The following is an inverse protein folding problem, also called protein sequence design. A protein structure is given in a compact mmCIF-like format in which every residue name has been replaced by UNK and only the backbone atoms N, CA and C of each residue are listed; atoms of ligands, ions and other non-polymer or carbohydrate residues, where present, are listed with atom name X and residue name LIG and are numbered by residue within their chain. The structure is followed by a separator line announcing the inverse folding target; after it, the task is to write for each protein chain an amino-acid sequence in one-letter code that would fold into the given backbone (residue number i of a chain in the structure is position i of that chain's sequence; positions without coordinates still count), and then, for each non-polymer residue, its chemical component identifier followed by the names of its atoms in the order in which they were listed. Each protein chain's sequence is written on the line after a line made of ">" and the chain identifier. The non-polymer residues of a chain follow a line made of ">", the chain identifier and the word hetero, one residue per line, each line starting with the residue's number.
data_IF_722033994124
#
_entry.id   IF_722033994124
#
_cell.length_a   1.000
_cell.length_b   1.000
_cell.length_c   1.000
_cell.angle_alpha   90.00
_cell.angle_beta   90.00
_cell.angle_gamma   90.00
#
_symmetry.space_group_name_H-M   'P 1'
#
loop_
_entity.id
_entity.type
_entity.pdbx_description
1 polymer ?
#
# COMPACT_ATOMS: atom_id res chain seq x y z
N UNK A 1 5.26 5.61 4.93
CA UNK A 1 6.65 4.70 4.54
C UNK A 1 6.55 3.87 3.55
N UNK A 2 6.02 2.75 3.34
CA UNK A 2 6.19 1.62 2.48
C UNK A 2 5.80 1.91 0.65
N UNK A 3 4.92 2.78 0.75
CA UNK A 3 4.01 3.25 -0.63
C UNK A 3 4.44 4.39 -1.18
N UNK A 4 5.46 5.01 -0.49
CA UNK A 4 5.74 6.14 -1.18
C UNK A 4 6.19 6.87 -2.26
N UNK A 5 7.10 5.68 -3.22
CA UNK A 5 7.98 5.73 -4.21
C UNK A 5 6.73 5.53 -5.33
N UNK A 6 5.61 4.95 -4.81
CA UNK A 6 4.88 4.62 -5.90
C UNK A 6 3.49 5.67 -5.91
N UNK A 7 3.18 6.28 -4.75
CA UNK A 7 2.23 7.32 -4.71
C UNK A 7 2.70 8.18 -5.51
N UNK A 8 4.09 8.59 -5.48
CA UNK A 8 5.08 9.84 -5.94
C UNK A 8 4.88 9.52 -7.99
N UNK A 9 5.39 8.45 -7.69
CA UNK A 9 5.11 8.43 -8.88
C UNK A 9 4.08 8.31 -10.00
N UNK A 10 2.80 8.06 -9.31
CA UNK A 10 1.79 7.88 -9.76
C UNK A 10 0.81 9.75 -9.90
N UNK A 11 1.36 10.31 -9.17
CA UNK A 11 1.39 11.56 -8.61
C UNK A 11 1.89 12.31 -9.53
N UNK A 12 3.25 12.50 -9.63
CA UNK A 12 4.24 12.60 -10.64
C UNK A 12 3.78 12.61 -12.67
N UNK A 13 2.57 12.36 -12.68
CA UNK A 13 2.51 12.49 -14.18
C UNK A 13 2.12 14.19 -14.65
N UNK A 14 2.76 14.47 -15.60
CA UNK A 14 2.93 15.84 -16.24
C UNK A 14 1.54 15.91 -17.00
N UNK A 15 1.08 15.30 -17.75
CA UNK A 15 -0.07 14.96 -18.27
C UNK A 15 -1.25 14.97 -16.92
N UNK A 16 -1.80 16.25 -16.54
CA UNK A 16 -2.93 16.18 -15.49
C UNK A 16 -3.86 15.13 -15.64
N UNK A 17 -4.36 15.14 -17.59
CA UNK A 17 -5.67 14.16 -18.03
C UNK A 17 -5.36 12.74 -17.71
N UNK A 18 -3.75 12.14 -17.90
CA UNK A 18 -3.31 10.76 -17.56
C UNK A 18 -3.44 10.68 -16.14
N UNK A 19 -3.46 11.81 -15.09
CA UNK A 19 -3.07 11.38 -14.04
C UNK A 19 -4.09 10.81 -13.25
N UNK A 20 -3.98 9.54 -12.65
CA UNK A 20 -4.28 8.45 -11.94
C UNK A 20 -5.32 9.44 -10.67
N UNK A 21 -6.17 8.88 -10.05
CA UNK A 21 -7.25 9.47 -8.66
C UNK A 21 -6.48 8.27 -7.77
N UNK A 22 -5.86 8.77 -6.94
CA UNK A 22 -4.86 8.23 -5.96
C UNK A 22 -5.80 8.21 -4.60
N UNK A 23 -6.44 7.27 -4.32
CA UNK A 23 -7.14 7.14 -2.73
C UNK A 23 -6.52 5.91 -1.83
N UNK A 24 -6.73 6.53 -0.62
CA UNK A 24 -6.09 6.55 0.53
C UNK A 24 -7.50 5.77 1.63
N UNK A 25 -7.01 4.43 1.88
CA UNK A 25 -7.99 3.79 3.15
C UNK A 25 -7.19 2.90 3.68
N UNK A 26 -6.97 3.67 5.09
CA UNK A 26 -6.74 3.16 6.38
C UNK A 26 -7.39 1.96 7.02
N UNK A 27 -7.44 0.92 7.33
CA UNK A 27 -7.98 -0.02 8.32
C UNK A 27 -8.52 -0.05 9.48
N UNK A 28 -7.20 0.71 10.44
CA UNK A 28 -6.98 1.18 11.51
C UNK A 28 -6.73 2.45 11.90
N UNK A 29 -6.71 3.14 12.92
CA UNK A 29 -6.38 4.54 13.45
C UNK A 29 -4.83 3.93 14.26
N UNK A 30 -4.31 2.75 14.31
CA UNK A 30 -3.61 2.36 15.04
C UNK A 30 -3.38 2.35 16.62
N UNK A 31 -4.74 2.07 17.49
CA UNK A 31 -4.66 2.78 18.50
C UNK A 31 -4.13 1.91 19.64
N UNK A 32 -3.21 0.95 19.29
CA UNK A 32 -2.55 -0.23 20.32
C UNK A 32 -2.26 0.51 21.59
N UNK A 33 -1.52 1.54 21.35
CA UNK A 33 -1.18 2.24 22.24
C UNK A 33 -1.95 3.86 22.98
N UNK A 34 -3.08 3.83 22.68
CA UNK A 34 -3.77 4.71 23.07
C UNK A 34 -4.14 5.98 22.11
N UNK A 35 -2.99 5.90 21.19
CA UNK A 35 -2.87 7.30 20.54
C UNK A 35 -3.53 7.18 19.27
N UNK A 36 -4.50 6.98 18.99
CA UNK A 36 -5.60 6.36 17.59
C UNK A 36 -5.90 7.69 17.23
N UNK A 37 -6.42 8.77 17.94
CA UNK A 37 -6.59 10.31 17.08
C UNK A 37 -5.51 11.27 17.16
N UNK A 38 -4.16 10.41 17.76
CA UNK A 38 -2.77 11.44 17.43
C UNK A 38 -2.85 10.89 15.90
N UNK A 39 -2.37 9.68 15.81
CA UNK A 39 -2.38 9.23 14.45
C UNK A 39 -2.97 8.96 13.08
N UNK A 40 -4.37 9.74 13.69
CA UNK A 40 -5.54 9.53 12.75
C UNK A 40 -4.58 11.38 11.70
N UNK A 41 -4.74 11.62 12.47
CA UNK A 41 -4.29 13.68 12.34
C UNK A 41 -2.73 13.22 11.55
N UNK A 42 -1.89 12.65 12.21
CA UNK A 42 -0.43 12.47 11.84
C UNK A 42 -0.68 12.00 10.22
N UNK A 43 -1.40 11.17 10.27
CA UNK A 43 -2.00 10.67 8.84
C UNK A 43 -2.17 11.19 8.11
N UNK A 44 -3.27 11.89 8.24
CA UNK A 44 -3.85 12.99 7.31
C UNK A 44 -2.32 14.19 6.65
N UNK A 45 -2.05 14.61 8.03
CA UNK A 45 -0.41 15.66 7.83
C UNK A 45 0.57 14.93 6.76
N UNK A 46 0.34 13.80 6.70
CA UNK A 46 1.75 12.94 6.05
C UNK A 46 0.83 13.00 4.47
N UNK A 47 -0.56 12.56 4.56
CA UNK A 47 -1.21 12.53 3.10
C UNK A 47 -1.00 13.69 2.36
N UNK A 48 -0.85 14.61 3.13
CA UNK A 48 -1.24 16.02 2.58
C UNK A 48 0.21 16.41 1.46
N UNK A 49 1.63 15.81 2.43
CA UNK A 49 2.52 16.04 1.89
C UNK A 49 2.75 15.46 0.93
N UNK A 50 2.53 13.85 0.62
CA UNK A 50 2.55 13.08 -0.40
C UNK A 50 1.47 13.47 -1.68
N UNK A 51 0.74 14.62 -1.23
CA UNK A 51 0.03 14.85 -2.31
C UNK A 51 -1.36 14.10 -2.10
N UNK A 52 -1.82 13.52 -1.25
CA UNK A 52 -3.62 13.21 -1.79
C UNK A 52 -4.60 13.93 -0.90
N UNK A 53 -5.48 14.41 -1.96
CA UNK A 53 -6.12 15.28 -1.13
C UNK A 53 -7.52 14.54 0.15
N UNK A 54 -7.57 15.69 1.14
CA UNK A 54 -8.64 15.25 1.41
C UNK A 54 -9.86 14.54 1.44
N UNK A 55 -10.33 15.02 0.63
CA UNK A 55 -12.06 14.25 -0.05
C UNK A 55 -11.58 13.21 -1.08
N UNK A 56 -10.31 12.11 -0.27
CA UNK A 56 -9.72 10.90 -0.80
C UNK A 56 -8.69 10.21 0.02
N UNK A 57 -8.79 10.45 1.23
CA UNK A 57 -8.58 9.82 2.19
C UNK A 57 -9.79 8.96 3.12
N UNK A 58 -9.37 8.28 3.85
CA UNK A 58 -10.70 7.74 5.16
C UNK A 58 -10.02 6.81 5.77
N UNK A 59 -10.07 6.90 7.31
CA UNK A 59 -9.79 6.00 8.02
C UNK A 59 -10.96 5.27 8.74
N UNK A 60 -10.69 4.57 8.96
CA UNK A 60 -11.73 3.26 10.02
C UNK A 60 -11.35 3.43 11.34
N UNK A 61 -12.36 3.12 12.06
CA UNK A 61 -12.07 2.94 13.49
C UNK A 61 -13.32 2.18 14.06
N UNK A 62 -12.65 0.87 13.94
CA UNK A 62 -14.00 -0.36 14.23
C UNK A 62 -13.28 -1.11 15.66
N UNK A 63 -14.08 -1.93 16.14
CA UNK A 63 -13.73 -2.53 17.04
C UNK A 63 -13.03 -4.06 16.22
N UNK A 64 -13.61 -4.04 15.91
CA UNK A 64 -12.86 -5.46 14.42
C UNK A 64 -12.15 -5.56 13.82
N UNK A 65 -11.22 -4.29 13.90
CA UNK A 65 -9.96 -3.77 12.92
C UNK A 65 -8.95 -2.74 13.78
N UNK A 66 -9.11 -3.46 14.93
CA UNK A 66 -8.04 -2.74 15.71
C UNK A 66 -6.45 -3.06 15.88
N UNK A 67 -5.64 -2.41 15.72
CA UNK A 67 -4.43 -2.48 15.48
C UNK A 67 -3.82 -3.75 16.16
N UNK A 68 -3.88 -4.90 15.76
CA UNK A 68 -3.28 -5.88 17.15
C UNK A 68 -1.70 -6.82 16.19
N UNK A 69 -1.18 -6.69 16.73
CA UNK A 69 0.39 -7.41 16.38
C UNK A 69 0.12 -8.95 16.80
N UNK A 70 -0.94 -9.53 17.24
CA UNK A 70 -0.54 -11.26 17.29
C UNK A 70 -1.88 -11.49 16.68
N UNK A 71 -3.12 -11.01 16.35
CA UNK A 71 -3.92 -11.33 15.55
C UNK A 71 -4.17 -10.66 14.50
N UNK A 72 -4.82 -11.83 12.94
CA UNK A 72 -4.87 -11.28 12.12
C UNK A 72 -6.77 -11.24 12.24
N UNK A 73 -6.50 -9.84 11.19
CA UNK A 73 -8.17 -9.51 10.67
C UNK A 73 -8.98 -10.25 10.13
N UNK A 74 -10.12 -10.32 10.08
CA UNK A 74 -11.38 -11.36 9.64
C UNK A 74 -11.37 -11.28 7.89
N UNK A 75 -11.17 -11.59 6.79
CA UNK A 75 -10.75 -11.10 5.67
C UNK A 75 -12.70 -10.76 5.12
N UNK A 76 -13.68 -11.28 5.75
CA UNK A 76 -14.78 -10.85 5.42
C UNK A 76 -15.58 -9.28 6.28
N UNK A 77 -14.96 -9.19 7.04
CA UNK A 77 -14.89 -7.76 7.59
C UNK A 77 -14.25 -6.78 7.02
N UNK A 78 -12.82 -7.21 6.45
CA UNK A 78 -12.21 -6.20 5.55
C UNK A 78 -12.75 -5.96 4.59
N UNK A 79 -13.52 -6.98 4.09
CA UNK A 79 -13.88 -7.19 2.51
C UNK A 79 -15.53 -5.83 3.04
N UNK A 80 -16.19 -6.02 4.19
CA UNK A 80 -17.12 -5.14 4.57
C UNK A 80 -16.66 -3.96 3.97
N UNK A 81 -15.71 -3.48 4.69
CA UNK A 81 -15.28 -2.29 4.84
C UNK A 81 -14.59 -1.84 3.32
N UNK A 82 -14.09 -2.70 2.56
CA UNK A 82 -13.31 -2.24 1.47
C UNK A 82 -14.73 -1.94 0.45
N UNK A 83 -15.61 -2.97 0.34
CA UNK A 83 -17.01 -2.82 -0.52
C UNK A 83 -17.39 -1.52 -1.10
N UNK A 84 -18.16 -0.54 0.17
CA UNK A 84 -18.71 0.42 -0.45
C UNK A 84 -17.53 1.89 -1.06
N UNK A 85 -16.61 1.41 -0.30
CA UNK A 85 -15.45 2.13 -1.02
C UNK A 85 -14.80 1.73 -2.18
N UNK A 86 -14.71 0.62 -2.44
CA UNK A 86 -14.46 0.72 -3.97
C UNK A 86 -15.51 0.84 -4.83
N UNK A 87 -16.84 0.71 -4.48
CA UNK A 87 -17.79 1.14 -5.42
C UNK A 87 -18.22 2.05 -5.75
N UNK A 88 -18.09 3.03 -4.49
CA UNK A 88 -18.73 4.10 -4.60
C UNK A 88 -17.24 5.32 -5.71
N UNK A 89 -16.56 5.15 -5.06
CA UNK A 89 -15.04 5.66 -5.88
C UNK A 89 -14.86 5.10 -7.02
N UNK A 90 -15.43 3.72 -7.22
CA UNK A 90 -15.14 3.46 -8.63
C UNK A 90 -13.73 2.44 -8.76
N UNK A 91 -13.25 2.57 -8.16
CA UNK A 91 -11.79 1.45 -7.89
C UNK A 91 -11.37 0.95 -8.67
N UNK A 92 -10.29 0.84 -9.68
CA UNK A 92 -10.16 0.28 -10.75
C UNK A 92 -9.09 -0.62 -10.26
N UNK A 93 -8.23 -0.15 -9.29
CA UNK A 93 -7.12 -1.24 -9.04
C UNK A 93 -6.64 -1.12 -7.57
N UNK A 94 -6.69 -1.84 -6.77
CA UNK A 94 -6.07 -1.72 -5.10
C UNK A 94 -4.64 -2.12 -5.37
N UNK A 95 -3.92 -1.68 -4.33
CA UNK A 95 -2.84 -1.67 -4.12
C UNK A 95 -2.16 -2.12 -2.71
N UNK A 96 -1.81 -3.61 -2.29
CA UNK A 96 -1.88 -3.42 -0.59
C UNK A 96 -0.63 -4.27 -0.40
N UNK A 97 -0.51 -4.94 0.73
CA UNK A 97 1.16 -6.03 1.29
C UNK A 97 0.76 -7.43 0.76
N UNK A 98 1.56 -7.95 0.76
CA UNK A 98 1.76 -9.39 0.14
C UNK A 98 1.39 -10.19 1.43
N UNK A 99 1.59 -11.44 1.21
CA UNK A 99 0.87 -12.78 2.00
C UNK A 99 1.87 -12.49 3.46
N UNK A 100 2.97 -11.47 3.76
CA UNK A 100 4.07 -11.55 4.43
C UNK A 100 4.02 -9.99 4.94
N UNK A 101 3.37 -9.45 4.57
CA UNK A 101 2.98 -7.73 5.35
C UNK A 101 3.87 -7.22 5.75
N UNK A 102 5.10 -6.98 4.36
CA UNK A 102 7.03 -6.65 4.81
C UNK A 102 7.81 -7.10 6.00
N UNK A 103 6.97 -7.11 7.32
CA UNK A 103 7.81 -7.78 8.63
C UNK A 103 6.90 -8.68 9.27
N UNK A 104 6.03 -9.42 8.85
CA UNK A 104 4.89 -10.35 9.34
C UNK A 104 4.11 -9.76 9.76
N UNK A 105 3.85 -8.35 9.99
CA UNK A 105 2.57 -7.89 10.66
C UNK A 105 1.57 -8.35 10.39
N UNK A 106 0.79 -9.27 11.78
CA UNK A 106 -0.58 -9.85 11.00
C UNK A 106 -1.50 -8.87 10.19
N UNK A 107 -1.79 -7.75 10.56
CA UNK A 107 -3.10 -6.85 10.10
C UNK A 107 -2.36 -6.59 8.56
N UNK A 108 -1.44 -6.70 8.27
CA UNK A 108 -0.75 -6.27 7.13
C UNK A 108 -0.72 -7.78 6.11
N UNK A 109 -0.90 -8.58 6.91
CA UNK A 109 -1.04 -9.99 6.30
C UNK A 109 -2.55 -10.47 5.65
N UNK A 110 -3.57 -10.09 6.49
CA UNK A 110 -4.64 -9.77 6.34
C UNK A 110 -5.30 -8.65 5.43
N UNK A 111 -4.48 -7.62 5.23
CA UNK A 111 -5.24 -7.48 4.07
C UNK A 111 -5.60 -7.75 2.83
N UNK A 112 -4.11 -8.39 2.00
CA UNK A 112 -4.75 -9.03 0.86
C UNK A 112 -6.10 -9.88 0.98
N UNK A 113 -5.94 -11.08 2.09
CA UNK A 113 -7.11 -11.64 2.23
C UNK A 113 -8.16 -10.62 2.15
N UNK A 114 -8.80 -9.93 2.35
CA UNK A 114 -9.97 -9.29 2.54
C UNK A 114 -10.43 -8.59 1.35
N UNK A 115 -9.37 -7.71 0.65
CA UNK A 115 -9.16 -7.26 -0.49
C UNK A 115 -9.51 -8.49 -1.64
N UNK A 116 -8.73 -9.67 -2.02
CA UNK A 116 -8.83 -10.94 -2.70
C UNK A 116 -10.53 -11.56 -2.65
N UNK A 117 -10.98 -11.77 -1.09
CA UNK A 117 -12.22 -12.15 -0.76
C UNK A 117 -13.36 -10.77 -1.63
N UNK A 118 -13.42 -9.31 -1.14
CA UNK A 118 -14.33 -8.93 -2.00
C UNK A 118 -14.08 -8.83 -2.99
N UNK A 119 -12.84 -9.08 -3.89
CA UNK A 119 -12.86 -8.99 -5.42
C UNK A 119 -13.66 -10.51 -6.11
N UNK A 120 -13.55 -11.45 -5.09
CA UNK A 120 -14.16 -12.38 -5.60
C UNK A 120 -15.36 -12.79 -5.60
N UNK A 121 -16.25 -11.96 -4.63
CA UNK A 121 -17.76 -11.75 -4.51
C UNK A 121 -18.37 -10.54 -5.72
N UNK A 122 -17.83 -9.89 -6.27
CA UNK A 122 -18.05 -8.66 -6.66
C UNK A 122 -18.61 -9.47 -8.40
N UNK A 123 -19.35 -8.83 -9.10
CA UNK A 123 -20.28 -8.94 -10.12
C UNK A 123 -18.80 -8.61 -11.16
N UNK A 124 -18.85 -9.20 -12.52
CA UNK A 124 -17.66 -8.76 -13.12
C UNK A 124 -18.70 -8.99 -14.58
N UNK A 125 -17.99 -7.82 -15.57
CA UNK A 125 -19.35 -7.58 -16.53
C UNK A 125 -17.97 -6.85 -17.40
N UNK A 126 -18.16 -6.97 -19.07
CA UNK A 126 -17.53 -6.25 -20.08
C UNK A 126 -17.05 -4.68 -20.25
N UNK A 127 -18.43 -4.41 -19.88
CA UNK A 127 -18.58 -2.93 -19.33
C UNK A 127 -18.36 -2.17 -17.97
N UNK A 128 -18.19 -3.11 -16.95
CA UNK A 128 -17.91 -3.05 -15.65
C UNK A 128 -16.53 -3.98 -15.04
N UNK A 129 -15.28 -4.35 -15.54
CA UNK A 129 -14.65 -5.23 -14.87
C UNK A 129 -14.16 -4.57 -13.56
N UNK A 130 -13.71 -5.97 -12.67
CA UNK A 130 -13.54 -6.31 -11.43
C UNK A 130 -12.47 -5.09 -11.31
N UNK A 131 -11.91 -4.78 -10.16
CA UNK A 131 -10.78 -3.84 -9.88
C UNK A 131 -9.54 -5.03 -10.00
N UNK A 132 -8.63 -5.14 -9.97
CA UNK A 132 -7.18 -5.48 -10.07
C UNK A 132 -6.51 -4.72 -8.68
N UNK A 133 -6.18 -6.26 -8.56
CA UNK A 133 -4.92 -6.76 -7.25
C UNK A 133 -3.70 -6.50 -7.56
N UNK A 134 -2.95 -5.80 -6.61
CA UNK A 134 -1.56 -5.60 -6.48
C UNK A 134 -1.29 -6.53 -5.20
N UNK A 135 -0.21 -6.37 -4.98
CA UNK A 135 0.54 -6.74 -3.79
C UNK A 135 1.93 -6.11 -3.75
N UNK A 136 2.89 -5.25 -3.22
CA UNK A 136 4.15 -5.27 -3.13
C UNK A 136 4.61 -6.53 -2.11
N UNK A 137 5.81 -6.77 -3.02
CA UNK A 137 6.60 -7.59 -3.16
C UNK A 137 7.46 -7.73 -1.46
N UNK A 138 7.57 -8.09 -0.96
CA UNK A 138 8.68 -8.65 0.53
C UNK A 138 9.40 -9.17 0.10
N UNK A 139 10.64 -8.25 0.03
CA UNK A 139 12.21 -8.93 -0.24
C UNK A 139 12.79 -9.43 1.24
N UNK A 140 13.70 -10.36 0.89
CA UNK A 140 14.25 -10.67 2.26
C UNK A 140 15.09 -9.68 2.85
N UNK A 141 15.89 -10.25 4.23
CA UNK A 141 15.97 -9.01 4.79
C UNK A 141 17.30 -8.62 4.28
N UNK A 142 18.66 -8.98 3.81
CA UNK A 142 19.40 -8.97 3.27
C UNK A 142 19.29 -7.51 2.36
N UNK A 143 18.31 -7.76 1.47
CA UNK A 143 17.56 -6.51 -0.11
C UNK A 143 17.00 -5.90 0.78
N UNK A 144 16.13 -5.77 1.56
CA UNK A 144 15.83 -4.58 2.72
C UNK A 144 16.47 -3.51 3.06
N UNK A 145 17.84 -3.84 3.41
CA UNK A 145 18.79 -2.69 4.24
C UNK A 145 19.18 -2.51 3.04
N UNK A 146 19.81 -2.50 1.85
CA UNK A 146 20.59 -1.98 0.49
C UNK A 146 20.39 -0.01 0.36
N UNK A 147 19.59 0.02 1.24
CA UNK A 147 18.62 1.96 1.32
C UNK A 147 18.64 2.63 -0.11
N UNK A 148 20.10 3.33 -0.31
CA UNK A 148 20.14 4.35 -1.33
C UNK A 148 21.08 3.52 -2.64
N UNK A 149 21.72 2.14 -2.56
CA UNK A 149 22.01 1.33 -3.29
C UNK A 149 20.95 1.03 -4.30
N UNK A 150 19.24 0.68 -3.69
CA UNK A 150 18.87 -0.39 -4.48
C UNK A 150 18.07 0.79 -5.58
N UNK A 151 17.94 1.52 -5.91
CA UNK A 151 17.37 2.62 -6.89
C UNK A 151 18.77 2.10 -8.19
N UNK A 152 20.02 2.23 -7.56
CA UNK A 152 21.12 1.91 -8.80
C UNK A 152 20.93 0.42 -9.20
N UNK A 153 20.64 -0.35 -8.05
CA UNK A 153 20.57 -2.07 -8.61
C UNK A 153 19.03 -2.24 -9.32
N UNK A 154 18.30 -1.63 -9.06
CA UNK A 154 16.79 -1.57 -9.66
C UNK A 154 16.67 -1.16 -11.11
N UNK A 155 17.52 0.16 -11.48
CA UNK A 155 17.91 0.53 -12.69
C UNK A 155 18.51 -0.24 -13.80
N UNK A 156 19.52 -1.01 -13.68
CA UNK A 156 20.30 -1.44 -13.85
C UNK A 156 20.05 -3.08 -14.11
N UNK A 157 19.39 -3.31 -13.55
CA UNK A 157 18.32 -4.68 -13.20
C UNK A 157 17.35 -4.75 -14.57
N UNK A 158 16.42 -3.68 -14.51
CA UNK A 158 15.74 -3.68 -15.96
C UNK A 158 16.41 -2.93 -16.87
N UNK A 159 17.94 -2.42 -17.04
CA UNK A 159 18.40 -2.78 -18.73
C UNK A 159 19.40 -3.81 -19.01
N UNK A 160 19.57 -4.39 -18.07
CA UNK A 160 20.25 -5.94 -18.21
C UNK A 160 19.32 -6.34 -19.12
N UNK A 161 19.64 -7.00 -20.38
CA UNK A 161 18.98 -8.12 -20.72
C UNK A 161 18.89 -9.85 -19.96
N UNK A 162 18.09 -10.51 -19.56
CA UNK A 162 17.66 -11.47 -18.87
C UNK A 162 17.98 -11.56 -17.45
N UNK A 163 18.15 -10.32 -17.31
CA UNK A 163 17.84 -9.89 -15.59
C UNK A 163 16.54 -9.93 -14.90
N UNK A 164 15.36 -10.96 -15.59
CA UNK A 164 14.29 -11.27 -14.91
C UNK A 164 13.79 -10.08 -15.02
N UNK A 165 13.01 -8.93 -15.68
CA UNK A 165 12.05 -8.39 -15.81
C UNK A 165 10.58 -9.34 -16.14
N UNK A 166 10.33 -9.77 -15.17
CA UNK A 166 8.43 -10.27 -14.35
C UNK A 166 8.26 -9.21 -15.10
N UNK A 167 6.78 -8.59 -15.32
CA UNK A 167 6.35 -7.96 -16.27
C UNK A 167 5.50 -7.28 -15.08
N UNK A 168 6.44 -7.28 -13.52
CA UNK A 168 5.67 -6.80 -12.64
C UNK A 168 6.12 -5.05 -12.90
N UNK A 169 5.15 -4.28 -12.27
CA UNK A 169 5.55 -2.95 -12.38
C UNK A 169 6.29 -2.30 -11.56
N UNK A 170 7.14 -1.50 -11.50
CA UNK A 170 8.08 -0.78 -10.63
C UNK A 170 8.09 0.62 -10.38
N UNK A 171 8.10 1.06 -8.96
CA UNK A 171 8.28 2.48 -8.85
C UNK A 171 9.54 2.73 -8.27
N UNK A 172 10.34 3.68 -8.94
CA UNK A 172 11.90 3.92 -8.35
C UNK A 172 11.32 5.47 -7.98
N UNK A 173 11.69 6.23 -6.91
CA UNK A 173 12.02 7.35 -6.43
C UNK A 173 13.50 7.66 -6.58
N UNK A 174 13.96 9.10 -7.02
CA UNK A 174 15.33 10.40 -6.53
C UNK A 174 14.98 10.36 -5.74
N UNK A 175 16.64 11.48 -5.72
CA UNK A 175 16.78 11.91 -4.38
C UNK A 175 15.12 13.33 -3.90
N UNK A 176 14.68 13.50 -4.99
CA UNK A 176 13.18 14.01 -4.67
C UNK A 176 12.65 13.65 -4.06
N UNK A 177 11.92 12.58 -4.51
CA UNK A 177 11.01 11.56 -3.80
C UNK A 177 11.47 10.98 -2.36
N UNK A 178 12.73 10.88 -2.60
CA UNK A 178 13.16 9.99 -0.71
C UNK A 178 12.89 11.22 -0.31
N UNK A 179 13.30 12.56 -0.19
CA UNK A 179 13.72 13.88 0.76
C UNK A 179 11.96 13.93 0.76
N UNK A 180 10.77 14.04 0.09
CA UNK A 180 9.44 14.17 0.00
C UNK A 180 8.96 12.33 0.73
N UNK A 181 9.17 11.71 0.99
CA UNK A 181 8.84 10.55 1.89
C UNK A 181 9.39 10.78 3.11
N UNK A 182 10.41 11.09 3.19
CA UNK A 182 11.15 11.38 4.19
C UNK A 182 10.20 12.65 5.38
N UNK A 183 9.96 13.70 4.39
CA UNK A 183 8.90 14.76 5.39
C UNK A 183 7.35 14.35 5.63
N UNK A 184 7.29 13.38 4.47
CA UNK A 184 6.00 12.61 5.04
C UNK A 184 5.99 11.69 5.96
N UNK A 185 6.74 10.76 6.35
CA UNK A 185 7.26 10.14 7.81
C UNK A 185 7.61 10.94 8.63
N UNK A 186 8.23 12.36 8.82
CA UNK A 186 8.47 13.33 9.50
C UNK A 186 6.94 13.89 10.50
N UNK A 187 5.53 13.31 9.45
CA UNK A 187 4.36 13.96 10.39
C UNK A 187 3.83 12.90 11.14
N UNK A 188 4.74 11.67 11.18
CA UNK A 188 4.21 10.58 12.02
C UNK A 188 5.13 10.65 13.26
N UNK A 189 5.07 11.87 14.54
CA UNK A 189 5.95 11.81 15.49
C UNK A 189 5.49 10.89 16.35
N UNK A 190 4.54 10.49 16.71
CA UNK A 190 3.82 9.53 17.83
C UNK A 190 4.72 8.17 17.33
N UNK A 191 4.97 7.81 16.03
CA UNK A 191 5.78 6.53 15.40
C UNK A 191 7.28 6.77 14.92
N UNK A 192 7.62 7.62 14.82
CA UNK A 192 9.04 7.80 14.76
C UNK A 192 10.32 7.62 15.76
N UNK A 193 9.55 6.64 16.41
CA UNK A 193 11.02 5.99 17.34
C UNK A 193 11.73 5.52 17.03
N UNK A 194 13.10 5.10 17.60
CA UNK A 194 14.76 5.16 17.41
C UNK A 194 14.53 4.40 16.05
N UNK A 195 14.25 3.15 16.29
CA UNK A 195 14.47 2.19 14.88
C UNK A 195 13.76 2.32 13.70
N UNK A 196 12.48 3.48 13.69
CA UNK A 196 11.98 4.29 12.52
C UNK A 196 13.02 4.77 11.81
N UNK A 197 13.91 5.16 12.58
CA UNK A 197 14.70 6.41 12.27
C UNK A 197 15.90 5.60 10.99
N UNK A 198 16.42 4.18 11.72
CA UNK A 198 17.07 2.85 10.84
C UNK A 198 16.58 2.83 9.60
N UNK A 199 14.93 2.46 9.94
CA UNK A 199 14.30 2.16 8.98
C UNK A 199 14.10 3.17 7.85
N UNK A 200 13.82 4.32 7.84
CA UNK A 200 13.41 5.33 7.20
C UNK A 200 15.20 5.65 6.12
N UNK A 201 15.99 5.69 6.83
CA UNK A 201 17.86 5.75 6.21
C UNK A 201 17.95 4.22 5.36
N UNK A 202 17.65 3.48 5.59
CA UNK A 202 17.89 1.94 5.05
C UNK A 202 17.41 1.38 4.54
N UNK A 203 15.96 1.61 4.75
CA UNK A 203 14.95 0.91 3.76
C UNK A 203 15.02 0.78 2.35
N UNK A 204 15.50 0.00 1.18
CA UNK A 204 14.78 -0.14 0.40
C UNK A 204 13.14 -0.10 0.11
N UNK A 205 11.90 -0.02 0.94
CA UNK A 205 11.11 0.21 0.33
C UNK A 205 10.44 2.13 0.24
N UNK A 206 11.72 3.00 0.80
CA UNK A 206 12.02 4.52 0.89
C UNK A 206 12.45 4.89 -0.95
N UNK A 207 12.88 3.90 -1.22
CA UNK A 207 13.26 4.03 -2.65
C UNK A 207 12.76 3.38 -3.61
N UNK A 208 12.00 1.94 -3.48
CA UNK A 208 11.85 1.12 -4.77
C UNK A 208 10.46 0.60 -4.26
N UNK A 209 9.49 0.56 -4.98
CA UNK A 209 8.29 -0.54 -4.78
C UNK A 209 8.25 -1.38 -6.01
N UNK A 210 8.29 -2.65 -5.77
CA UNK A 210 8.12 -3.80 -7.07
C UNK A 210 6.49 -4.31 -6.15
N UNK A 211 5.75 -4.64 -7.76
CA UNK A 211 4.25 -5.03 -7.13
C UNK A 211 4.35 -6.46 -8.40
N UNK A 212 3.01 -7.41 -7.51
CA UNK A 212 3.26 -8.55 -8.58
C UNK A 212 1.58 -8.62 -8.54
N UNK A 213 0.75 -8.61 -9.58
CA UNK A 213 -0.61 -8.89 -9.48
C UNK A 213 -1.06 -10.44 -9.22
N UNK A 214 -1.65 -10.17 -8.11
CA UNK A 214 -2.60 -11.38 -7.20
C UNK A 214 -3.98 -11.91 -8.51
N UNK A 215 -3.94 -12.79 -8.82
CA UNK A 215 -4.90 -13.28 -9.82
C UNK A 215 -6.16 -13.81 -8.57
N UNK A 216 -7.60 -13.50 -8.93
CA UNK A 216 -8.30 -13.64 -8.12
C UNK A 216 -9.05 -14.26 -9.08
N UNK A 217 -9.77 -15.60 -8.02
CA UNK A 217 -10.58 -16.44 -8.71
C UNK A 217 -11.85 -15.82 -8.21
N UNK A 218 -13.12 -15.54 -9.17
CA UNK A 218 -14.32 -15.61 -8.76
C UNK A 218 -14.76 -16.81 -7.34
N UNK A 219 -15.55 -16.15 -6.49
CA UNK A 219 -16.34 -17.63 -6.30
C UNK A 219 -17.10 -17.83 -7.50
N UNK A 220 -17.29 -19.27 -7.31
CA UNK A 220 -18.28 -19.60 -8.26
C UNK A 220 -20.02 -19.69 -7.32
N UNK A 221 -20.56 -19.06 -8.08
CA UNK A 221 -22.28 -18.94 -7.64
C UNK A 221 -22.13 -20.23 -7.15
N UNK A 222 -22.24 -20.62 -6.29
CA UNK A 222 -22.35 -22.29 -5.63
C UNK A 222 -24.22 -22.51 -6.32
N UNK A 223 -24.21 -23.16 -7.32
CA UNK A 223 -25.78 -23.81 -7.55
C UNK A 223 -26.45 -24.58 -5.80
N UNK A 224 -27.48 -23.45 -5.85
CA UNK A 224 -28.83 -23.69 -5.10
C UNK A 224 -29.57 -22.61 -4.85
#
# INVERSE_FOLDING_TARGET
>A
MFFAPTLLALLDSKDAQKRPKVHSLCLSVGNADGLGDVRRHELERSLDVLGIEDGRRWVVDTPDLQDNFTAEWDPQTIANVLRPYVLENRISTILTFDHQGISLHPNHVSLPKGAAHLLSTLPSTPSKPRPRLFSLITVPLHSKYLGPVAPVAAKLALILPGAGASGAPVAVSGWEGYMRALQAMMQHRSQLVWFRWLYVSFSRYMWVNEWVEVPVVPMSASAE
#
